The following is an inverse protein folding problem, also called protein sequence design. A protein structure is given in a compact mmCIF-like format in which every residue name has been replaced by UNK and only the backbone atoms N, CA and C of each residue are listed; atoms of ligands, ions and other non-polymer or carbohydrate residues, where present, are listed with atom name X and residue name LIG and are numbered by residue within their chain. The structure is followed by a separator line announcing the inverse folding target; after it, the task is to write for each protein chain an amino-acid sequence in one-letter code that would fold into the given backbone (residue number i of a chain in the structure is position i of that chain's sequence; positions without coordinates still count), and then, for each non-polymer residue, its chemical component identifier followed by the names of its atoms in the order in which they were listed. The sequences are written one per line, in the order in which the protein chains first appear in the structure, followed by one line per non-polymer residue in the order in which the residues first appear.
data_IF_277236411218
#
_entry.id   IF_277236411218
#
_cell.length_a   1.000
_cell.length_b   1.000
_cell.length_c   1.000
_cell.angle_alpha   90.00
_cell.angle_beta   90.00
_cell.angle_gamma   90.00
#
_symmetry.space_group_name_H-M   'P 1'
#
loop_
_entity.id
_entity.type
_entity.pdbx_description
1 polymer ?
#
# COMPACT_ATOMS: atom_id res chain seq x y z
N UNK A 1 13.79 14.16 -35.97
CA UNK A 1 12.77 12.16 -36.21
C UNK A 1 11.95 12.77 -34.89
N UNK A 2 10.53 13.41 -35.47
CA UNK A 2 9.36 13.67 -33.74
C UNK A 2 8.65 11.97 -33.59
N UNK A 3 8.62 11.68 -32.80
CA UNK A 3 7.97 10.46 -32.14
C UNK A 3 6.70 10.83 -31.92
N UNK A 4 5.99 9.68 -31.79
CA UNK A 4 4.63 9.61 -31.27
C UNK A 4 4.58 9.13 -30.13
N UNK A 5 3.91 9.57 -29.34
CA UNK A 5 3.74 8.38 -27.87
C UNK A 5 2.27 8.52 -27.08
N UNK A 6 1.43 7.33 -27.04
CA UNK A 6 0.35 7.13 -26.44
C UNK A 6 0.20 7.33 -24.45
N UNK A 7 -0.13 8.20 -24.04
CA UNK A 7 -0.26 8.60 -22.68
C UNK A 7 -1.99 8.63 -22.34
N UNK A 8 -1.96 7.71 -21.31
CA UNK A 8 -2.42 8.11 -20.39
C UNK A 8 -2.62 8.80 -18.88
N UNK A 9 -3.99 9.40 -18.71
CA UNK A 9 -3.80 10.73 -17.27
C UNK A 9 -4.90 10.42 -16.80
N UNK A 10 -4.85 10.69 -15.34
CA UNK A 10 -6.06 10.13 -14.63
C UNK A 10 -6.09 12.11 -14.26
N UNK A 11 -7.59 12.50 -13.69
CA UNK A 11 -7.31 14.14 -13.05
C UNK A 11 -7.04 13.99 -11.74
N UNK A 12 -6.25 13.27 -10.96
CA UNK A 12 -6.12 12.86 -9.71
C UNK A 12 -5.30 12.03 -9.32
N UNK A 13 -4.53 12.01 -8.15
CA UNK A 13 -3.39 11.74 -7.53
C UNK A 13 -3.22 10.65 -6.98
N UNK A 14 -2.62 9.94 -6.27
CA UNK A 14 -2.49 8.74 -5.28
C UNK A 14 -1.85 9.20 -4.16
N UNK A 15 -1.56 8.08 -3.20
CA UNK A 15 -0.96 8.03 -2.30
C UNK A 15 -0.83 6.29 -2.12
N UNK A 16 0.50 5.75 -1.88
CA UNK A 16 0.58 4.57 -1.79
C UNK A 16 1.05 4.81 -0.04
N UNK A 17 0.51 3.69 0.81
CA UNK A 17 0.92 3.97 2.45
C UNK A 17 1.60 2.69 2.27
N UNK A 18 2.60 2.81 3.74
CA UNK A 18 3.03 1.85 4.54
C UNK A 18 2.96 1.93 6.05
N UNK A 19 2.24 1.31 6.31
CA UNK A 19 2.06 1.43 7.73
C UNK A 19 3.17 0.21 8.31
N UNK A 20 3.15 0.91 9.24
CA UNK A 20 4.47 0.24 10.29
C UNK A 20 3.77 -0.14 11.27
N UNK A 21 3.79 -1.54 12.00
CA UNK A 21 2.64 -1.67 13.16
C UNK A 21 3.68 -1.95 14.39
N UNK A 22 4.09 -1.12 14.98
CA UNK A 22 4.52 -1.33 16.10
C UNK A 22 4.14 -1.69 17.37
N UNK A 23 4.39 -2.15 18.45
CA UNK A 23 4.04 -2.85 19.60
C UNK A 23 4.97 -1.86 21.06
N UNK A 24 4.44 -1.07 21.71
CA UNK A 24 5.20 -0.73 23.23
C UNK A 24 6.11 -1.69 23.59
N UNK A 25 5.74 -3.23 23.68
CA UNK A 25 6.57 -3.86 23.99
C UNK A 25 7.74 -4.10 22.34
N UNK A 26 9.20 -4.23 22.55
CA UNK A 26 9.89 -4.55 20.91
C UNK A 26 10.06 -5.69 21.07
N UNK A 27 9.21 -5.90 20.10
CA UNK A 27 8.96 -7.35 19.42
C UNK A 27 9.15 -7.39 17.99
N UNK A 28 11.12 -7.89 17.64
CA UNK A 28 10.81 -8.06 16.65
C UNK A 28 10.17 -9.72 16.39
N UNK A 29 9.48 -9.92 15.29
CA UNK A 29 9.74 -9.30 13.42
C UNK A 29 8.55 -7.84 14.13
N UNK A 30 9.20 -6.74 12.46
CA UNK A 30 8.88 -5.85 12.31
C UNK A 30 7.12 -5.58 11.54
N UNK A 31 5.75 -5.94 11.87
CA UNK A 31 4.50 -6.37 10.55
C UNK A 31 4.49 -4.87 10.10
N UNK A 32 3.88 -5.40 8.84
CA UNK A 32 3.44 -4.42 7.73
C UNK A 32 1.64 -4.76 7.83
N UNK A 33 1.28 -3.86 6.68
CA UNK A 33 -0.48 -4.30 6.44
C UNK A 33 -0.48 -4.16 4.89
N UNK A 34 -0.86 -5.36 4.35
CA UNK A 34 -1.22 -5.68 2.43
C UNK A 34 -2.69 -5.89 2.76
N UNK A 35 -3.36 -5.18 1.10
CA UNK A 35 -4.67 -5.22 0.61
C UNK A 35 -4.84 -6.31 -0.12
N UNK A 36 -5.68 -7.14 -0.36
CA UNK A 36 -6.23 -7.84 -1.67
C UNK A 36 -7.60 -6.99 -1.41
N UNK A 37 -8.11 -6.69 -3.40
CA UNK A 37 -8.98 -6.17 -3.86
C UNK A 37 -8.85 -6.54 -5.18
N UNK A 38 -10.06 -6.50 -5.77
CA UNK A 38 -10.52 -6.49 -7.15
C UNK A 38 -9.98 -5.97 -8.29
N UNK A 39 -9.60 -5.63 -8.91
CA UNK A 39 -8.61 -4.66 -9.87
C UNK A 39 -9.34 -5.16 -11.28
N UNK A 40 -10.66 -4.54 -11.61
CA UNK A 40 -11.46 -4.19 -12.95
C UNK A 40 -10.30 -4.48 -14.29
N UNK A 41 -9.64 -3.59 -14.40
CA UNK A 41 -8.41 -3.53 -15.16
C UNK A 41 -7.75 -4.79 -15.67
N UNK A 42 -7.57 -5.77 -14.26
CA UNK A 42 -6.97 -6.99 -14.33
C UNK A 42 -7.52 -7.70 -14.57
N UNK A 43 -9.10 -8.30 -14.22
CA UNK A 43 -9.38 -9.08 -14.14
C UNK A 43 -9.22 -10.32 -13.22
N UNK A 44 -8.49 -9.43 -12.15
CA UNK A 44 -8.18 -10.64 -11.01
C UNK A 44 -7.97 -9.98 -9.75
N UNK A 45 -7.98 -10.66 -8.83
CA UNK A 45 -7.19 -9.91 -7.29
C UNK A 45 -5.93 -9.07 -7.65
N UNK A 46 -5.62 -8.11 -6.97
CA UNK A 46 -4.19 -7.54 -6.32
C UNK A 46 -4.03 -7.50 -4.96
N UNK A 47 -2.73 -7.49 -4.51
CA UNK A 47 -2.23 -7.69 -3.34
C UNK A 47 -1.40 -6.43 -3.74
N UNK A 48 -1.27 -5.28 -2.67
CA UNK A 48 -1.24 -4.38 -2.51
C UNK A 48 -1.04 -3.55 -1.29
N UNK A 49 -0.05 -2.16 -1.05
CA UNK A 49 -0.02 -1.51 -0.08
C UNK A 49 -1.74 -1.34 0.05
N UNK A 50 -1.59 -0.38 1.20
CA UNK A 50 -2.97 0.62 1.50
C UNK A 50 -2.87 1.53 0.71
N UNK A 51 -3.64 1.69 -0.38
CA UNK A 51 -3.83 2.50 -1.70
C UNK A 51 -4.71 2.87 -2.40
N UNK A 52 -4.87 4.07 -2.13
CA UNK A 52 -6.15 5.03 -2.94
C UNK A 52 -7.01 3.87 -4.17
N UNK A 53 -8.08 3.25 -3.84
CA UNK A 53 -8.58 3.13 -5.60
C UNK A 53 -9.76 1.88 -5.44
N UNK A 54 -10.72 2.22 -5.35
CA UNK A 54 -11.91 1.55 -6.12
C UNK A 54 -13.03 3.09 -5.79
N UNK A 55 -12.79 3.58 -4.73
CA UNK A 55 -14.03 4.52 -3.70
C UNK A 55 -14.74 5.84 -5.21
N UNK A 56 -15.49 5.15 -6.07
CA UNK A 56 -16.09 6.45 -7.07
C UNK A 56 -15.58 7.00 -7.78
N UNK A 57 -14.09 7.40 -7.37
CA UNK A 57 -13.50 8.68 -8.29
C UNK A 57 -12.08 7.46 -8.68
N UNK A 58 -10.90 8.26 -9.03
CA UNK A 58 -9.53 8.10 -9.26
C UNK A 58 -8.74 8.50 -9.01
N UNK A 59 -8.41 8.81 -7.83
CA UNK A 59 -7.45 9.77 -6.94
C UNK A 59 -7.66 11.01 -6.38
N UNK A 60 -8.65 11.03 -5.25
CA UNK A 60 -8.90 12.06 -4.54
C UNK A 60 -7.98 12.21 -3.65
N UNK A 61 -6.54 12.85 -3.89
CA UNK A 61 -6.97 13.69 -2.35
C UNK A 61 -8.21 14.64 -2.57
N UNK A 62 -9.13 14.64 -2.07
CA UNK A 62 -9.92 15.70 -2.02
C UNK A 62 -9.69 17.11 -1.35
N UNK A 63 -9.94 18.30 -1.17
CA UNK A 63 -9.46 19.17 -0.61
C UNK A 63 -9.75 19.02 1.11
N UNK A 64 -8.37 18.28 1.87
CA UNK A 64 -8.67 17.96 3.33
C UNK A 64 -7.76 16.15 3.88
N UNK A 65 -7.87 15.75 2.75
CA UNK A 65 -7.36 13.93 2.50
C UNK A 65 -6.34 13.57 3.01
N UNK A 66 -5.83 13.02 3.97
CA UNK A 66 -4.49 12.70 4.05
C UNK A 66 -3.94 10.81 4.17
N UNK A 67 -2.98 10.68 4.10
CA UNK A 67 -2.63 9.11 4.14
C UNK A 67 -3.10 8.56 5.42
N UNK A 68 -3.29 9.41 6.53
CA UNK A 68 -3.85 8.78 7.83
C UNK A 68 -5.57 8.60 7.76
N UNK A 69 -6.21 9.41 7.01
CA UNK A 69 -7.57 9.41 6.68
C UNK A 69 -7.78 8.11 5.77
N UNK A 70 -7.15 7.75 4.88
CA UNK A 70 -7.29 6.40 3.69
C UNK A 70 -6.99 4.98 4.78
N UNK A 71 -5.85 5.15 5.28
CA UNK A 71 -5.44 4.24 5.98
C UNK A 71 -6.92 3.99 7.45
N UNK A 72 -7.25 4.57 7.82
CA UNK A 72 -8.49 4.94 9.08
C UNK A 72 -9.91 4.72 7.85
N UNK A 73 -10.04 4.85 6.88
CA UNK A 73 -10.97 4.44 5.98
C UNK A 73 -11.10 2.88 5.18
N UNK A 74 -9.82 2.70 4.83
CA UNK A 74 -9.55 1.39 4.28
C UNK A 74 -9.43 -0.06 5.44
N UNK A 75 -8.99 0.62 6.54
CA UNK A 75 -8.35 -0.54 7.34
C UNK A 75 -9.39 -0.35 8.97
N UNK A 76 -10.07 1.07 9.33
CA UNK A 76 -10.09 1.04 10.67
C UNK A 76 -9.18 1.83 11.45
N UNK A 77 -7.56 1.60 11.10
CA UNK A 77 -6.54 2.02 11.52
C UNK A 77 -6.48 3.40 11.98
N UNK A 78 -5.82 4.00 12.70
CA UNK A 78 -5.55 4.99 13.38
C UNK A 78 -3.67 5.29 13.43
N UNK A 79 -3.31 6.37 12.28
CA UNK A 79 -1.74 6.44 12.06
C UNK A 79 -1.70 7.41 13.61
N UNK A 80 0.08 7.17 14.47
CA UNK A 80 0.04 7.41 15.61
C UNK A 80 1.00 8.79 14.95
N UNK A 81 1.57 8.35 13.93
CA UNK A 81 2.64 9.57 13.31
C UNK A 81 2.83 9.05 11.68
N UNK A 82 3.42 9.94 11.20
CA UNK A 82 4.07 10.24 9.88
C UNK A 82 5.36 9.87 10.29
N UNK A 83 6.05 8.64 9.56
CA UNK A 83 7.26 8.27 9.75
C UNK A 83 8.25 9.29 8.98
N UNK A 84 7.68 8.66 7.13
CA UNK A 84 8.29 9.26 5.95
C UNK A 84 7.23 9.54 4.97
N UNK A 85 7.88 10.81 4.28
CA UNK A 85 6.85 11.23 2.95
C UNK A 85 8.14 11.66 1.65
N UNK A 86 7.80 10.82 0.99
CA UNK A 86 8.39 10.97 -0.72
C UNK A 86 7.66 12.25 -0.97
N UNK A 87 9.11 12.70 -1.63
CA UNK A 87 8.77 13.74 -3.23
C UNK A 87 7.76 12.70 -4.05
N UNK A 88 6.99 13.58 -5.17
CA UNK A 88 6.38 13.35 -5.84
C UNK A 88 7.24 11.88 -6.86
N UNK A 89 6.52 10.51 -6.80
CA UNK A 89 6.82 9.53 -7.77
C UNK A 89 6.05 9.30 -8.48
N UNK A 90 6.50 8.47 -9.82
CA UNK A 90 6.23 8.52 -10.75
C UNK A 90 6.09 7.45 -11.09
N UNK A 91 5.00 6.09 -10.75
CA UNK A 91 5.17 4.50 -11.11
C UNK A 91 4.94 4.09 -12.07
N UNK A 92 5.06 4.83 -13.17
CA UNK A 92 5.01 4.11 -14.86
C UNK A 92 5.25 5.46 -15.44
N UNK A 93 6.58 5.75 -15.92
CA UNK A 93 7.01 7.12 -16.64
C UNK A 93 7.10 6.86 -18.24
N UNK A 94 6.61 5.30 -18.23
CA UNK A 94 7.13 5.13 -19.84
C UNK A 94 5.36 4.81 -20.02
N UNK A 95 4.12 4.95 -19.66
CA UNK A 95 3.07 4.64 -20.16
C UNK A 95 2.03 6.07 -19.42
N UNK A 96 2.27 6.85 -18.49
CA UNK A 96 1.19 7.32 -18.40
C UNK A 96 1.92 8.28 -17.04
N UNK A 97 0.89 9.66 -17.07
CA UNK A 97 1.30 10.47 -16.31
C UNK A 97 1.08 10.48 -14.86
N UNK A 98 0.49 9.49 -14.48
CA UNK A 98 0.35 9.05 -13.16
C UNK A 98 1.70 9.75 -12.34
N UNK A 99 0.84 10.30 -11.06
CA UNK A 99 1.88 10.61 -9.83
C UNK A 99 1.33 10.08 -8.39
N UNK A 100 2.31 9.68 -7.46
CA UNK A 100 2.15 9.57 -5.94
C UNK A 100 2.76 10.27 -5.12
N UNK A 101 2.11 10.04 -3.81
CA UNK A 101 3.20 9.95 -2.78
C UNK A 101 3.53 8.26 -2.30
N UNK A 102 4.65 8.41 -1.55
CA UNK A 102 4.63 7.44 -0.62
C UNK A 102 5.07 7.98 0.76
N UNK A 103 3.62 7.60 1.29
CA UNK A 103 3.64 7.41 3.06
C UNK A 103 3.94 6.40 3.89
N UNK A 104 5.22 6.19 5.17
CA UNK A 104 4.91 5.72 6.23
C UNK A 104 4.70 5.80 7.00
N UNK A 105 3.56 5.35 7.96
CA UNK A 105 2.83 5.67 8.56
C UNK A 105 3.31 5.13 9.80
N UNK A 106 3.27 5.30 11.03
CA UNK A 106 3.55 4.42 12.46
C UNK A 106 2.48 3.90 13.18
N UNK A 107 1.96 2.99 13.22
CA UNK A 107 0.94 2.53 13.77
C UNK A 107 0.69 2.07 15.22
N UNK A 108 0.01 2.09 16.19
CA UNK A 108 0.36 1.75 17.48
C UNK A 108 -0.29 0.52 17.47
N UNK A 109 0.21 -0.99 17.60
CA UNK A 109 -0.75 -1.91 17.61
C UNK A 109 -1.38 -2.25 18.96
N UNK A 110 -0.90 -1.41 20.11
CA UNK A 110 -1.75 -1.56 21.57
C UNK A 110 -2.26 -1.18 21.41
N UNK A 111 -3.10 0.08 20.31
CA UNK A 111 -4.64 0.53 20.41
C UNK A 111 -5.62 -0.41 19.69
N UNK A 112 -5.13 -1.38 19.32
CA UNK A 112 -5.69 -2.69 18.88
C UNK A 112 -6.57 -3.63 19.79
N UNK A 113 -8.20 -3.45 19.48
CA UNK A 113 -8.52 -4.11 20.41
C UNK A 113 -8.61 -5.88 20.04
N UNK A 114 -8.82 -7.01 20.68
CA UNK A 114 -9.02 -8.51 20.12
C UNK A 114 -9.52 -8.02 18.74
N UNK A 115 -10.51 -7.53 19.00
CA UNK A 115 -11.43 -7.32 17.69
C UNK A 115 -10.96 -6.83 16.54
N UNK A 116 -11.10 -7.19 15.18
CA UNK A 116 -10.91 -6.07 13.60
C UNK A 116 -11.32 -5.29 13.88
N UNK A 117 -11.21 -3.37 13.55
CA UNK A 117 -11.07 -2.56 13.22
C UNK A 117 -12.27 -2.26 12.13
N UNK A 118 -13.60 -1.63 12.33
CA UNK A 118 -14.55 -1.81 11.08
C UNK A 118 -13.90 -0.43 10.16
N UNK A 119 -13.65 -1.19 9.06
CA UNK A 119 -13.69 -0.67 8.00
C UNK A 119 -14.85 0.36 7.53
N UNK A 120 -14.92 1.56 6.74
CA UNK A 120 -15.57 2.36 6.65
C UNK A 120 -15.00 2.44 5.06
N UNK A 121 -15.84 1.53 4.20
CA UNK A 121 -15.72 1.23 2.65
C UNK A 121 -16.63 2.17 2.44
N UNK A 122 -16.39 2.38 1.15
CA UNK A 122 -17.66 3.05 0.16
C UNK A 122 -18.24 2.10 -0.91
N UNK A 123 -19.79 2.53 -1.29
CA UNK A 123 -20.47 1.68 -2.34
C UNK A 123 -20.16 0.65 -3.20
N UNK A 124 -19.34 -0.26 -3.62
CA UNK A 124 -18.72 -0.96 -4.63
C UNK A 124 -17.23 -0.95 -3.98
N UNK A 125 -16.48 -0.91 -3.07
CA UNK A 125 -15.58 -1.40 -2.67
C UNK A 125 -15.50 -2.54 -1.32
N UNK A 126 -14.43 -3.71 -2.10
CA UNK A 126 -14.65 -4.97 -1.30
C UNK A 126 -13.08 -4.70 -1.17
N UNK A 127 -12.60 -4.74 0.45
CA UNK A 127 -10.67 -4.38 0.54
C UNK A 127 -10.89 -5.48 1.68
N UNK A 128 -9.75 -6.54 1.40
CA UNK A 128 -9.51 -7.24 2.73
C UNK A 128 -8.42 -6.94 3.43
N UNK A 129 -8.06 -7.11 3.67
CA UNK A 129 -6.51 -6.27 4.82
C UNK A 129 -5.81 -7.70 5.77
N UNK A 130 -4.78 -7.67 5.38
CA UNK A 130 -4.15 -8.41 6.40
C UNK A 130 -2.59 -7.66 6.98
N UNK A 131 -2.16 -8.46 8.32
CA UNK A 131 -1.32 -7.66 8.93
C UNK A 131 0.11 -9.04 8.59
N UNK A 132 1.02 -8.58 7.79
CA UNK A 132 1.69 -9.59 7.36
C UNK A 132 3.69 -9.15 8.08
N UNK A 133 4.33 -9.49 8.42
CA UNK A 133 5.83 -9.79 8.91
C UNK A 133 6.92 -9.16 7.96
N UNK A 134 7.78 -8.10 8.01
CA UNK A 134 7.97 -7.49 7.09
C UNK A 134 8.92 -8.71 6.49
N UNK A 135 9.55 -9.65 7.28
CA UNK A 135 10.40 -10.70 7.19
C UNK A 135 9.58 -11.63 6.39
N UNK A 136 8.72 -11.76 6.03
CA UNK A 136 7.69 -12.87 5.69
C UNK A 136 7.21 -12.36 4.39
N UNK A 137 7.15 -11.21 4.07
CA UNK A 137 6.59 -10.22 3.34
C UNK A 137 6.85 -10.68 1.83
N UNK A 138 7.78 -11.10 1.30
CA UNK A 138 8.28 -11.46 -0.10
C UNK A 138 8.10 -12.94 -0.43
N UNK A 139 7.96 -13.97 0.87
CA UNK A 139 7.44 -15.17 0.69
C UNK A 139 5.36 -14.97 0.31
N UNK A 140 4.77 -14.47 0.96
CA UNK A 140 3.65 -14.49 1.40
C UNK A 140 3.00 -13.60 -0.20
N UNK A 141 3.80 -12.84 -0.81
CA UNK A 141 3.60 -12.18 -2.15
C UNK A 141 3.62 -13.48 -3.00
N UNK A 142 5.06 -14.22 -2.94
CA UNK A 142 5.02 -15.20 -4.11
C UNK A 142 3.85 -16.34 -3.74
N UNK A 143 3.44 -16.63 -2.80
CA UNK A 143 2.38 -17.19 -2.45
C UNK A 143 1.21 -17.01 -2.64
N UNK A 144 1.47 -15.36 -2.86
CA UNK A 144 -0.62 -15.25 -3.47
C UNK A 144 0.04 -15.37 -5.24
N UNK A 145 0.94 -14.84 -6.03
CA UNK A 145 1.61 -14.97 -7.11
C UNK A 145 1.26 -16.43 -7.65
N UNK A 146 1.33 -17.49 -7.08
CA UNK A 146 1.26 -18.93 -7.64
C UNK A 146 -0.01 -19.31 -7.23
N UNK A 147 -1.05 -18.34 -6.69
CA UNK A 147 -2.51 -18.73 -6.49
C UNK A 147 -3.30 -17.87 -7.78
N UNK A 148 -2.66 -17.13 -8.67
CA UNK A 148 -3.31 -16.26 -9.56
C UNK A 148 -3.18 -14.54 -8.86
N UNK A 149 -3.13 -14.44 -7.90
CA UNK A 149 -3.15 -12.94 -7.57
C UNK A 149 -2.15 -12.04 -8.37
N UNK A 150 -2.80 -10.54 -9.06
CA UNK A 150 -1.57 -9.98 -9.24
C UNK A 150 -0.77 -9.49 -7.81
N UNK A 151 0.36 -9.00 -8.14
CA UNK A 151 1.04 -8.47 -7.24
C UNK A 151 1.58 -7.08 -7.32
N UNK A 152 1.43 -6.01 -6.88
CA UNK A 152 1.54 -4.53 -6.72
C UNK A 152 3.06 -4.39 -7.56
N UNK A 153 3.60 -4.09 -7.52
CA UNK A 153 5.10 -3.88 -8.37
C UNK A 153 5.90 -3.09 -7.26
N UNK A 154 5.40 -2.21 -6.99
CA UNK A 154 5.85 -1.42 -5.43
C UNK A 154 6.09 -2.15 -4.46
N UNK A 155 5.17 -2.81 -3.85
CA UNK A 155 5.28 -4.17 -2.87
C UNK A 155 6.34 -4.69 -3.04
N UNK A 156 6.61 -5.16 -4.38
CA UNK A 156 7.09 -6.04 -4.54
C UNK A 156 9.14 -5.81 -4.84
N UNK A 157 8.92 -5.04 -5.19
CA UNK A 157 10.19 -3.94 -4.68
C UNK A 157 10.50 -3.53 -3.62
N UNK A 158 9.97 -3.13 -2.34
CA UNK A 158 10.31 -2.98 -1.27
C UNK A 158 10.46 -4.28 -0.24
N UNK A 159 9.29 -5.09 -0.72
CA UNK A 159 9.95 -6.29 -0.06
C UNK A 159 11.25 -7.26 -0.31
N UNK A 160 11.21 -6.96 -1.45
CA UNK A 160 13.05 -7.41 -2.31
C UNK A 160 14.09 -6.42 -1.45
N UNK A 161 14.15 -5.18 -1.22
CA UNK A 161 15.13 -4.54 -0.66
C UNK A 161 15.34 -4.77 0.44
N UNK A 162 13.92 -5.29 1.35
CA UNK A 162 14.08 -5.39 3.06
C UNK A 162 14.81 -7.03 2.86
N UNK A 163 14.61 -7.59 2.21
CA UNK A 163 15.01 -8.89 2.06
C UNK A 163 16.32 -8.87 1.51
N UNK A 164 17.30 -7.81 0.83
CA UNK A 164 18.17 -7.34 -0.08
C UNK A 164 19.33 -7.13 1.33
N UNK A 165 18.37 -5.81 2.04
CA UNK A 165 19.32 -5.21 3.54
C UNK A 165 19.51 -6.23 4.14
N UNK A 166 18.28 -7.19 4.34
CA UNK A 166 19.01 -8.08 5.92
C UNK A 166 19.98 -9.19 5.69
N UNK A 167 19.72 -9.83 4.14
CA UNK A 167 21.11 -10.63 3.17
C UNK A 167 22.41 -10.22 3.06
N UNK A 168 22.36 -8.81 2.99
CA UNK A 168 24.45 -7.57 2.46
C UNK A 168 24.31 -7.02 3.61
N UNK A 169 23.32 -6.96 4.34
CA UNK A 169 24.04 -6.05 5.60
C UNK A 169 25.03 -6.39 6.76
N UNK A 170 25.21 -7.93 6.29
CA UNK A 170 26.40 -8.11 7.16
C UNK A 170 27.69 -8.14 6.28
N UNK A 171 28.26 -7.35 6.75
CA UNK A 171 29.65 -6.84 6.12
C UNK A 171 30.41 -5.92 7.64
#
# INVERSE_FOLDING_TARGET
VQRQWEVAERKTRRVAILPLLRSKVPSEPLPTLILEQHRPPLGTNAISYPQWGLSKYAGLIDHGETAETELKEETGLTAASIVESSPVLVPDAGMTRANMKFVVLDVDLDSLSDELPFQNLEDGEYIVWRIVELDELSAVLQDYAKRGFAIDARLSHFAMGWNFSRKFSKK
#
